data_IF_775369927446
#
_entry.id   IF_775369927446
#
_cell.length_a   1.000
_cell.length_b   1.000
_cell.length_c   1.000
_cell.angle_alpha   90.00
_cell.angle_beta   90.00
_cell.angle_gamma   90.00
#
_symmetry.space_group_name_H-M   'P 1'
#
loop_
_entity.id
_entity.type
_entity.pdbx_description
1 polymer ?
#
# COMPACT_ATOMS: atom_id res chain seq x y z
N UNK A 1 32.80 16.83 88.94
CA UNK A 1 32.94 15.95 87.64
C UNK A 1 31.99 14.68 87.74
N UNK A 2 31.28 14.33 86.45
CA UNK A 2 31.81 13.88 85.29
C UNK A 2 30.67 14.53 83.81
N UNK A 3 31.23 14.37 82.82
CA UNK A 3 30.34 14.58 81.14
C UNK A 3 29.57 13.30 81.37
N UNK A 4 28.25 13.76 80.63
CA UNK A 4 27.81 13.15 79.42
C UNK A 4 28.86 11.70 78.91
N UNK A 5 27.26 10.69 77.92
CA UNK A 5 27.70 10.64 76.96
C UNK A 5 26.08 10.21 76.34
N UNK A 6 25.01 10.55 75.50
CA UNK A 6 24.03 10.13 74.67
C UNK A 6 24.02 8.63 74.51
N UNK A 7 22.99 7.69 74.21
CA UNK A 7 23.17 6.80 73.19
C UNK A 7 22.84 6.86 71.29
N UNK A 8 24.02 6.62 70.93
CA UNK A 8 24.09 6.80 69.72
C UNK A 8 22.85 6.07 68.67
N UNK A 9 22.41 6.86 67.52
CA UNK A 9 21.83 6.40 66.39
C UNK A 9 21.95 5.33 65.65
N UNK A 10 23.19 4.92 65.64
CA UNK A 10 24.03 4.00 65.09
C UNK A 10 23.54 2.72 64.13
N UNK A 11 22.93 2.12 65.27
CA UNK A 11 22.44 0.77 64.73
C UNK A 11 21.03 0.86 63.68
N UNK A 12 20.36 1.30 63.43
CA UNK A 12 19.22 1.20 62.80
C UNK A 12 19.77 1.33 61.40
N UNK A 13 20.75 2.45 60.52
CA UNK A 13 21.64 2.46 59.90
C UNK A 13 22.40 1.09 58.83
N UNK A 14 22.45 0.65 59.88
CA UNK A 14 23.44 -0.74 59.58
C UNK A 14 22.54 -2.01 59.26
N UNK A 15 21.64 -2.03 59.92
CA UNK A 15 20.51 -2.78 59.82
C UNK A 15 19.54 -2.95 58.69
N UNK A 16 19.74 -1.19 58.16
CA UNK A 16 18.69 -0.94 57.05
C UNK A 16 19.52 -1.26 55.91
N UNK A 17 21.05 -0.92 56.18
CA UNK A 17 21.78 -0.83 54.88
C UNK A 17 22.18 -2.41 54.55
N UNK A 18 22.11 -3.47 55.59
CA UNK A 18 22.58 -5.15 55.47
C UNK A 18 20.88 -5.58 54.47
N UNK A 19 19.67 -5.00 55.43
CA UNK A 19 19.14 -5.95 54.42
C UNK A 19 18.52 -5.03 53.39
N UNK A 20 19.22 -3.84 52.58
CA UNK A 20 19.22 -3.07 51.61
C UNK A 20 20.36 -3.78 50.18
N UNK A 21 21.45 -4.37 51.10
CA UNK A 21 22.65 -4.96 50.40
C UNK A 21 21.83 -6.25 50.16
N UNK A 22 21.35 -7.18 51.31
CA UNK A 22 20.98 -8.39 50.91
C UNK A 22 19.49 -8.78 49.84
N UNK A 23 18.70 -7.30 49.82
CA UNK A 23 17.85 -7.08 48.64
C UNK A 23 18.20 -6.88 47.39
N UNK A 24 19.06 -5.97 47.20
CA UNK A 24 20.41 -5.61 46.35
C UNK A 24 20.89 -6.64 45.90
N UNK A 25 21.43 -7.79 46.48
CA UNK A 25 22.13 -8.89 45.95
C UNK A 25 21.13 -10.05 45.30
N UNK A 26 20.03 -10.06 45.99
CA UNK A 26 18.56 -10.75 45.39
C UNK A 26 18.89 -10.23 43.80
N UNK A 27 17.69 -8.86 44.14
CA UNK A 27 17.47 -8.32 43.16
C UNK A 27 18.34 -8.25 41.53
N UNK A 28 20.29 -8.35 42.00
CA UNK A 28 21.20 -8.64 40.73
C UNK A 28 21.06 -10.16 40.67
N UNK A 29 20.58 -11.11 41.87
CA UNK A 29 20.42 -12.34 40.85
C UNK A 29 19.59 -12.73 40.24
N UNK A 30 18.53 -12.06 40.76
CA UNK A 30 17.42 -12.24 39.98
C UNK A 30 17.42 -11.73 38.57
N UNK A 31 17.77 -10.67 38.78
CA UNK A 31 17.89 -9.89 37.44
C UNK A 31 19.06 -10.33 36.40
N UNK A 32 20.46 -11.55 37.25
CA UNK A 32 21.40 -12.49 36.60
C UNK A 32 20.27 -13.42 35.65
N UNK A 33 19.83 -14.16 36.57
CA UNK A 33 18.87 -15.00 36.71
C UNK A 33 17.67 -14.68 35.25
N UNK A 34 17.35 -13.70 35.43
CA UNK A 34 15.98 -13.06 34.59
C UNK A 34 17.54 -12.92 33.46
N UNK A 35 18.85 -12.59 32.77
CA UNK A 35 19.54 -12.02 31.61
C UNK A 35 19.93 -13.90 31.08
N UNK A 36 19.95 -14.40 31.67
CA UNK A 36 20.46 -16.04 31.89
C UNK A 36 19.85 -16.75 31.05
N UNK A 37 17.97 -16.75 31.57
CA UNK A 37 17.13 -17.02 31.14
C UNK A 37 16.17 -16.52 30.08
N UNK A 38 16.49 -14.90 29.95
CA UNK A 38 16.46 -14.34 28.50
C UNK A 38 17.67 -14.61 27.59
N UNK A 39 18.95 -15.00 27.72
CA UNK A 39 19.67 -14.93 26.71
C UNK A 39 19.41 -16.67 26.27
N UNK A 40 18.90 -17.42 27.28
CA UNK A 40 18.38 -18.58 26.64
C UNK A 40 17.38 -19.05 25.97
N UNK A 41 16.03 -18.14 26.65
CA UNK A 41 14.96 -17.86 25.48
C UNK A 41 15.30 -17.27 23.98
N UNK A 42 15.97 -15.67 24.30
CA UNK A 42 16.56 -15.06 23.12
C UNK A 42 17.69 -15.59 21.94
N UNK A 43 18.38 -16.78 22.97
CA UNK A 43 19.45 -17.88 22.04
C UNK A 43 19.19 -18.85 21.63
N UNK A 44 18.01 -19.76 21.52
CA UNK A 44 17.30 -20.52 20.81
C UNK A 44 16.95 -20.05 19.81
N UNK A 45 17.47 -20.08 18.89
CA UNK A 45 16.89 -20.22 17.18
C UNK A 45 16.27 -21.31 17.27
N UNK A 46 14.96 -21.74 17.65
CA UNK A 46 14.03 -22.65 17.21
C UNK A 46 14.19 -23.08 15.50
N UNK A 47 14.86 -24.77 15.49
CA UNK A 47 15.34 -25.24 14.43
C UNK A 47 13.72 -24.98 13.45
N UNK A 48 12.62 -24.38 13.98
CA UNK A 48 11.20 -24.65 13.67
C UNK A 48 11.04 -22.84 12.95
N UNK A 49 11.83 -22.18 13.60
CA UNK A 49 11.85 -20.78 13.28
C UNK A 49 12.96 -20.66 12.01
N UNK A 50 14.12 -21.31 12.51
CA UNK A 50 14.92 -20.94 11.45
C UNK A 50 14.26 -22.27 9.81
N UNK A 51 13.74 -23.17 9.65
CA UNK A 51 12.98 -23.39 8.63
C UNK A 51 11.58 -22.86 8.51
N UNK A 52 10.71 -22.39 9.27
CA UNK A 52 10.01 -21.63 8.37
C UNK A 52 10.45 -20.10 8.13
N UNK A 53 11.25 -19.30 8.35
CA UNK A 53 12.30 -18.33 8.06
C UNK A 53 13.05 -18.93 6.63
N UNK A 54 13.48 -20.14 6.86
CA UNK A 54 14.03 -20.63 5.13
C UNK A 54 13.40 -20.75 4.42
N UNK A 55 12.62 -21.51 4.67
CA UNK A 55 11.00 -21.99 3.67
C UNK A 55 10.90 -20.61 3.34
N UNK A 56 9.84 -19.50 4.06
CA UNK A 56 9.92 -18.03 3.67
C UNK A 56 10.84 -17.48 3.02
N UNK A 57 12.12 -17.43 3.10
CA UNK A 57 13.51 -17.03 2.06
C UNK A 57 13.46 -17.75 1.08
N UNK A 58 13.42 -18.92 0.62
CA UNK A 58 13.22 -19.52 -0.30
C UNK A 58 11.81 -19.82 -1.07
N UNK A 59 10.87 -18.95 -0.15
CA UNK A 59 9.73 -18.93 -1.52
C UNK A 59 9.68 -17.69 -1.73
N UNK A 60 10.22 -16.90 -0.63
CA UNK A 60 10.63 -15.25 -1.65
C UNK A 60 11.55 -15.25 -2.61
N UNK A 61 12.75 -15.96 -2.55
CA UNK A 61 13.80 -16.17 -3.59
C UNK A 61 13.43 -17.11 -4.53
N UNK A 62 12.41 -17.97 -5.09
CA UNK A 62 11.76 -18.33 -5.93
C UNK A 62 10.65 -17.41 -6.32
N UNK A 63 10.04 -16.45 -5.65
CA UNK A 63 8.70 -15.62 -5.90
C UNK A 63 9.57 -14.73 -7.18
N UNK A 64 11.13 -13.52 -6.27
CA UNK A 64 11.72 -12.83 -6.69
C UNK A 64 12.12 -13.52 -8.31
N UNK A 65 12.66 -14.57 -7.82
CA UNK A 65 13.74 -15.37 -9.44
C UNK A 65 12.33 -15.83 -10.63
N UNK A 66 11.02 -16.00 -9.90
CA UNK A 66 9.89 -15.74 -11.05
C UNK A 66 9.70 -14.46 -11.42
N UNK A 67 9.94 -13.40 -10.50
CA UNK A 67 9.50 -12.13 -10.84
C UNK A 67 10.51 -11.92 -11.96
N UNK A 68 11.63 -11.98 -11.89
CA UNK A 68 13.07 -11.58 -12.34
C UNK A 68 12.75 -12.42 -13.98
N UNK A 69 12.81 -13.83 -13.66
CA UNK A 69 11.91 -14.10 -15.06
C UNK A 69 10.56 -14.00 -15.79
N UNK A 70 9.76 -13.42 -14.90
CA UNK A 70 8.79 -13.02 -16.09
C UNK A 70 8.76 -11.55 -16.45
N UNK A 71 9.74 -10.53 -15.79
CA UNK A 71 10.29 -9.17 -16.02
C UNK A 71 11.31 -9.42 -17.31
N UNK A 72 12.31 -10.38 -17.39
CA UNK A 72 12.86 -10.64 -18.13
C UNK A 72 12.84 -11.50 -19.57
N UNK A 73 11.47 -12.09 -19.47
CA UNK A 73 10.64 -13.14 -20.30
C UNK A 73 10.02 -11.38 -20.87
N UNK A 74 9.35 -10.56 -19.87
CA UNK A 74 8.27 -9.50 -20.18
C UNK A 74 9.84 -8.37 -21.36
N UNK A 75 10.94 -8.44 -20.86
CA UNK A 75 11.96 -7.44 -21.60
C UNK A 75 12.52 -8.58 -22.93
N UNK A 76 12.49 -9.80 -22.64
CA UNK A 76 12.97 -10.17 -24.42
C UNK A 76 11.43 -10.36 -25.12
N UNK A 77 9.99 -10.03 -24.47
CA UNK A 77 8.94 -9.93 -25.17
C UNK A 77 8.49 -8.59 -25.29
N UNK A 78 9.30 -7.93 -25.20
CA UNK A 78 9.21 -6.09 -25.41
C UNK A 78 9.49 -6.01 -27.01
N UNK A 79 10.57 -7.21 -27.43
CA UNK A 79 10.45 -7.04 -29.12
C UNK A 79 10.09 -7.85 -29.71
N UNK A 80 8.55 -8.74 -28.97
CA UNK A 80 7.78 -9.05 -30.07
C UNK A 80 6.52 -8.74 -29.74
N UNK A 81 5.84 -7.91 -30.86
CA UNK A 81 4.35 -7.33 -30.82
C UNK A 81 3.52 -7.39 -29.08
N UNK A 82 3.81 -6.13 -28.57
CA UNK A 82 3.20 -5.56 -27.27
C UNK A 82 1.45 -5.43 -27.60
N UNK A 83 1.28 -5.58 -28.71
CA UNK A 83 -0.21 -5.81 -29.09
C UNK A 83 -0.77 -7.34 -29.01
N UNK A 84 -0.05 -8.37 -29.58
CA UNK A 84 -0.70 -9.55 -28.84
C UNK A 84 -0.86 -10.39 -27.43
N UNK A 85 0.48 -9.44 -26.58
CA UNK A 85 0.41 -9.43 -25.15
C UNK A 85 -0.87 -8.43 -24.86
N UNK A 86 -0.75 -7.84 -24.87
CA UNK A 86 -2.27 -6.93 -24.54
C UNK A 86 -3.08 -7.43 -24.68
N UNK A 87 -3.54 -7.86 -26.18
CA UNK A 87 -4.80 -8.64 -26.51
C UNK A 87 -5.01 -10.07 -25.57
N UNK A 88 -3.48 -11.07 -24.59
CA UNK A 88 -3.65 -11.72 -24.22
C UNK A 88 -4.56 -11.47 -22.45
N UNK A 89 -3.23 -10.03 -22.13
CA UNK A 89 -4.25 -9.53 -20.92
C UNK A 89 -5.56 -9.24 -20.59
N UNK A 90 -5.86 -8.78 -21.81
CA UNK A 90 -7.44 -8.24 -22.05
C UNK A 90 -8.07 -9.16 -22.44
N UNK A 91 -7.70 -10.54 -23.13
CA UNK A 91 -8.39 -12.00 -23.26
C UNK A 91 -8.48 -12.72 -21.65
N UNK A 92 -7.83 -11.95 -20.76
CA UNK A 92 -8.07 -13.36 -19.56
C UNK A 92 -8.80 -11.94 -18.42
N UNK A 93 -9.55 -10.90 -18.80
CA UNK A 93 -10.21 -9.80 -18.82
C UNK A 93 -11.36 -10.29 -18.67
N UNK A 94 -11.79 -10.89 -20.20
CA UNK A 94 -12.79 -10.68 -20.88
C UNK A 94 -13.01 -9.50 -21.35
N UNK A 95 -12.18 -8.84 -21.74
CA UNK A 95 -12.05 -7.31 -22.79
C UNK A 95 -11.53 -7.73 -24.07
N UNK A 96 -11.28 -8.88 -24.46
CA UNK A 96 -11.13 -9.77 -25.90
C UNK A 96 -11.61 -9.27 -26.95
N UNK A 97 -12.96 -10.10 -26.82
CA UNK A 97 -13.97 -9.96 -27.88
C UNK A 97 -15.40 -8.86 -27.53
N UNK A 98 -15.79 -8.97 -28.48
CA UNK A 98 -17.31 -8.25 -28.73
C UNK A 98 -17.33 -6.71 -27.96
N UNK A 99 -18.21 -6.57 -26.89
CA UNK A 99 -18.65 -5.51 -26.42
C UNK A 99 -17.50 -4.95 -25.36
N UNK A 100 -16.86 -6.14 -24.42
CA UNK A 100 -15.74 -5.14 -23.96
C UNK A 100 -14.72 -4.89 -24.27
N UNK A 101 -14.18 -4.99 -25.71
CA UNK A 101 -13.26 -4.47 -26.36
C UNK A 101 -13.09 -3.43 -27.21
N UNK A 102 -14.53 -3.09 -27.49
CA UNK A 102 -15.05 -1.51 -28.03
C UNK A 102 -15.31 -0.66 -27.16
N UNK A 103 -15.86 -0.76 -25.51
CA UNK A 103 -16.05 -0.38 -24.26
C UNK A 103 -14.69 0.48 -23.74
N UNK A 104 -13.46 -0.78 -23.88
CA UNK A 104 -12.03 -0.51 -23.53
C UNK A 104 -11.94 0.17 -24.46
N UNK A 105 -11.88 0.37 -25.91
CA UNK A 105 -11.00 1.09 -27.08
C UNK A 105 -11.55 2.84 -26.78
N UNK A 106 -12.81 2.68 -26.27
CA UNK A 106 -13.47 3.85 -25.96
C UNK A 106 -13.19 4.66 -24.82
N UNK A 107 -12.71 3.82 -23.49
CA UNK A 107 -12.26 4.35 -22.34
C UNK A 107 -10.75 5.04 -22.47
N UNK A 108 -9.96 4.33 -23.48
CA UNK A 108 -8.72 4.81 -23.72
C UNK A 108 -8.57 5.91 -24.77
N UNK A 109 -9.54 6.38 -25.37
CA UNK A 109 -10.08 7.54 -26.62
C UNK A 109 -10.21 8.47 -25.33
N UNK A 110 -11.10 8.27 -24.67
CA UNK A 110 -11.13 9.28 -23.46
C UNK A 110 -9.99 9.73 -22.42
N UNK A 111 -9.10 8.75 -22.67
CA UNK A 111 -8.03 9.01 -21.74
C UNK A 111 -6.89 10.01 -22.53
N UNK A 112 -6.69 9.66 -24.52
CA UNK A 112 -6.17 10.26 -24.76
C UNK A 112 -6.35 11.76 -25.27
N UNK A 113 -7.96 11.72 -25.22
CA UNK A 113 -8.40 12.87 -24.91
C UNK A 113 -8.68 14.10 -23.80
N UNK A 114 -7.81 13.60 -22.80
CA UNK A 114 -7.84 14.62 -21.51
C UNK A 114 -6.47 15.59 -21.70
N UNK A 115 -6.72 16.69 -21.16
CA UNK A 115 -5.93 17.67 -21.34
C UNK A 115 -4.79 17.61 -20.74
N UNK A 116 -3.49 17.73 -21.22
CA UNK A 116 -2.24 17.94 -20.64
C UNK A 116 -1.60 16.75 -20.89
N UNK A 117 -0.50 16.08 -19.91
CA UNK A 117 0.46 14.75 -20.42
C UNK A 117 0.26 14.35 -19.19
N UNK A 118 0.47 14.50 -18.00
CA UNK A 118 0.73 13.88 -17.08
C UNK A 118 -0.61 13.28 -16.20
N UNK A 119 -0.47 12.09 -15.95
CA UNK A 119 -1.60 11.37 -15.20
C UNK A 119 -1.25 10.77 -14.33
N UNK A 120 -1.86 10.80 -13.05
CA UNK A 120 -1.29 10.78 -11.38
C UNK A 120 -2.93 9.34 -11.26
N UNK A 121 -2.56 7.94 -11.00
CA UNK A 121 -3.32 6.86 -10.69
C UNK A 121 -3.83 6.88 -9.24
N UNK A 122 -5.23 7.42 -8.64
CA UNK A 122 -5.24 7.17 -7.43
C UNK A 122 -5.91 5.65 -7.01
N UNK A 123 -4.98 4.47 -6.28
CA UNK A 123 -6.13 3.09 -6.23
C UNK A 123 -6.17 3.12 -5.15
N UNK A 124 -7.72 2.34 -4.87
CA UNK A 124 -7.84 1.72 -3.64
C UNK A 124 -7.31 0.92 -3.07
N UNK A 125 -6.78 0.37 -1.94
CA UNK A 125 -5.96 -0.79 -1.53
C UNK A 125 -6.99 -1.25 -0.16
N UNK A 126 -7.93 -0.69 -0.21
CA UNK A 126 -9.00 -1.76 0.83
C UNK A 126 -8.69 -3.36 0.40
N UNK A 127 -10.01 -3.68 1.05
CA UNK A 127 -9.36 -5.87 1.35
C UNK A 127 -10.71 -5.91 0.30
N UNK A 128 -11.91 -5.32 -0.13
CA UNK A 128 -12.60 -5.31 -1.11
C UNK A 128 -11.96 -5.85 -2.40
N UNK A 129 -10.63 -4.59 -2.56
CA UNK A 129 -9.89 -4.51 -4.07
C UNK A 129 -9.07 -6.08 -3.52
N UNK A 130 -8.90 -6.47 -2.59
CA UNK A 130 -7.82 -7.66 -2.96
C UNK A 130 -8.09 -8.83 -3.85
N UNK A 131 -9.28 -9.20 -4.17
CA UNK A 131 -9.61 -10.17 -5.58
C UNK A 131 -9.57 -9.41 -7.06
N UNK A 132 -9.69 -8.46 -6.79
CA UNK A 132 -9.57 -7.39 -8.39
C UNK A 132 -7.77 -6.79 -8.95
N UNK A 133 -7.05 -7.13 -7.26
CA UNK A 133 -5.37 -6.89 -7.81
C UNK A 133 -4.70 -7.23 -8.68
N UNK A 134 -5.08 -8.73 -8.82
CA UNK A 134 -4.11 -9.66 -9.80
C UNK A 134 -4.53 -9.37 -11.27
N UNK A 135 -5.13 -8.79 -11.48
CA UNK A 135 -6.10 -8.21 -12.73
C UNK A 135 -5.75 -6.68 -13.17
N UNK A 136 -6.19 -5.85 -11.90
CA UNK A 136 -5.82 -4.67 -12.02
C UNK A 136 -4.75 -3.96 -12.56
N UNK A 137 -3.88 -4.42 -11.56
CA UNK A 137 -2.83 -3.72 -11.84
C UNK A 137 -1.89 -4.21 -13.63
N UNK A 138 -1.87 -5.40 -14.11
CA UNK A 138 -1.97 -5.46 -15.80
C UNK A 138 -2.82 -4.75 -16.26
N UNK A 139 -3.85 -4.26 -16.08
CA UNK A 139 -4.77 -3.70 -16.76
C UNK A 139 -4.00 -1.75 -16.98
N UNK A 140 -3.90 -1.50 -15.67
CA UNK A 140 -4.00 -0.16 -15.12
C UNK A 140 -2.39 0.17 -16.06
N UNK A 141 -1.82 -0.96 -16.25
CA UNK A 141 -0.32 -0.50 -16.92
C UNK A 141 -0.34 -0.82 -18.27
N UNK A 142 -1.75 -1.37 -18.79
CA UNK A 142 -2.44 -1.00 -20.87
C UNK A 142 -2.77 -0.13 -20.66
N UNK A 143 -3.81 0.54 -19.76
CA UNK A 143 -3.96 1.86 -19.78
C UNK A 143 -2.97 3.10 -19.60
N UNK A 144 -1.91 3.06 -19.03
CA UNK A 144 -1.10 3.70 -18.90
C UNK A 144 -0.24 4.04 -19.88
N UNK A 145 -0.06 3.08 -20.75
CA UNK A 145 0.98 2.71 -22.06
C UNK A 145 0.14 3.43 -23.30
N UNK A 146 -1.34 3.09 -23.62
CA UNK A 146 -2.21 3.35 -24.32
C UNK A 146 -2.92 4.14 -24.10
N UNK A 147 -2.59 5.30 -23.48
CA UNK A 147 -3.42 6.63 -23.28
C UNK A 147 -2.73 7.57 -24.06
N UNK A 148 -1.15 7.23 -24.06
CA UNK A 148 0.14 7.62 -24.42
C UNK A 148 0.04 9.42 -23.49
N UNK A 149 -0.25 9.15 -22.40
CA UNK A 149 0.04 9.66 -21.18
C UNK A 149 1.56 9.51 -20.34
N UNK A 150 1.98 10.45 -19.96
CA UNK A 150 3.03 10.23 -19.06
C UNK A 150 2.45 10.00 -17.36
N UNK A 151 3.26 8.93 -17.08
CA UNK A 151 2.81 8.63 -15.38
C UNK A 151 3.12 9.66 -14.28
N UNK A 152 2.80 10.62 -14.00
CA UNK A 152 3.18 11.21 -12.97
C UNK A 152 3.77 10.36 -11.53
N UNK A 153 2.77 9.78 -11.33
CA UNK A 153 2.54 8.96 -9.69
C UNK A 153 1.70 7.89 -9.73
N UNK A 154 1.78 7.11 -8.77
CA UNK A 154 0.60 5.96 -8.37
C UNK A 154 0.62 5.99 -6.76
N UNK A 155 -0.53 6.53 -6.45
CA UNK A 155 -1.04 6.67 -5.02
C UNK A 155 -2.35 5.52 -4.80
N UNK A 156 -1.44 4.96 -3.44
CA UNK A 156 -2.76 4.21 -3.04
C UNK A 156 -3.23 4.72 -1.78
N UNK A 157 -4.94 4.11 -1.29
CA UNK A 157 -5.11 4.69 0.13
C UNK A 157 -5.88 3.09 0.69
N UNK A 158 -5.97 3.49 2.07
CA UNK A 158 -7.11 2.59 2.47
C UNK A 158 -6.71 2.96 4.12
N UNK A 159 -7.69 3.13 5.19
CA UNK A 159 -7.21 2.88 6.65
C UNK A 159 -6.70 4.40 7.02
N UNK A 160 -7.12 5.32 5.93
CA UNK A 160 -6.39 7.09 6.72
C UNK A 160 -4.89 6.76 6.22
N UNK A 161 -4.55 6.22 5.33
CA UNK A 161 -3.20 5.65 4.90
C UNK A 161 -2.99 5.91 3.60
N UNK A 162 -1.96 6.65 3.07
CA UNK A 162 -1.59 6.90 1.72
C UNK A 162 -0.35 6.72 1.53
N UNK A 163 -0.12 6.10 0.58
CA UNK A 163 1.14 5.50 0.07
C UNK A 163 1.26 6.06 -1.41
N UNK A 164 2.51 6.81 -1.76
CA UNK A 164 2.37 7.72 -3.27
C UNK A 164 4.05 7.36 -3.43
N UNK A 165 3.99 6.55 -5.02
CA UNK A 165 5.22 5.98 -5.54
C UNK A 165 5.44 6.91 -6.94
N UNK A 166 6.67 7.64 -7.11
CA UNK A 166 7.41 7.73 -8.35
C UNK A 166 8.75 7.66 -8.82
N UNK A 167 8.42 7.78 -10.32
CA UNK A 167 9.87 7.30 -10.70
C UNK A 167 9.48 6.78 -12.18
N UNK A 168 10.01 5.34 -12.41
CA UNK A 168 9.36 4.61 -13.84
C UNK A 168 8.34 4.03 -13.79
N UNK A 169 7.27 4.04 -14.56
CA UNK A 169 6.38 3.29 -15.00
C UNK A 169 6.30 1.93 -14.21
N UNK A 170 7.33 0.75 -14.10
CA UNK A 170 7.90 -0.61 -14.09
C UNK A 170 7.90 -0.09 -12.61
N UNK A 171 8.94 0.51 -11.78
CA UNK A 171 8.97 0.90 -10.41
C UNK A 171 7.62 1.05 -9.32
N UNK A 172 6.71 1.97 -9.97
CA UNK A 172 5.68 2.10 -9.46
C UNK A 172 4.07 1.77 -9.50
N UNK A 173 4.46 0.68 -10.08
CA UNK A 173 3.49 -0.66 -9.51
C UNK A 173 4.26 -1.83 -9.13
N UNK A 174 5.33 -1.93 -9.69
CA UNK A 174 5.91 -3.53 -8.69
C UNK A 174 5.98 -2.88 -7.38
N UNK A 175 6.08 -1.41 -6.98
CA UNK A 175 5.44 -1.06 -5.49
C UNK A 175 4.32 -0.90 -5.16
N UNK A 176 3.92 -0.49 -6.00
CA UNK A 176 2.23 -0.90 -5.63
C UNK A 176 1.47 -2.34 -5.63
N UNK A 177 1.75 -2.88 -6.23
CA UNK A 177 2.02 -4.72 -6.24
C UNK A 177 2.27 -4.79 -4.75
N UNK A 178 3.61 -4.75 -4.60
CA UNK A 178 4.34 -5.14 -2.74
C UNK A 178 3.97 -4.50 -1.82
N UNK A 179 3.69 -3.04 -1.98
CA UNK A 179 3.81 -1.92 -0.51
C UNK A 179 2.46 -1.29 -0.26
N UNK A 180 1.30 -1.87 -1.03
CA UNK A 180 -0.17 -0.86 -0.69
C UNK A 180 -0.37 -2.61 -0.26
N UNK A 181 -1.01 -2.16 0.84
CA UNK A 181 -1.69 -2.97 2.19
C UNK A 181 -2.62 -4.12 1.61
N UNK A 182 -3.91 -3.54 0.26
CA UNK A 182 -4.85 -4.40 -0.11
C UNK A 182 -5.79 -5.25 1.16
N UNK A 183 -5.93 -4.55 2.52
CA UNK A 183 -6.28 -4.90 3.55
C UNK A 183 -7.10 -3.36 4.20
N UNK A 184 -8.08 -3.37 4.79
CA UNK A 184 -9.11 -2.52 5.89
C UNK A 184 -10.44 -2.59 5.21
N UNK A 185 -10.76 -1.90 5.37
CA UNK A 185 -12.26 -0.77 5.54
C UNK A 185 -12.66 0.24 5.71
N UNK A 186 -11.84 1.57 5.19
CA UNK A 186 -12.28 2.46 5.44
C UNK A 186 -11.82 3.17 3.81
N UNK A 187 -13.03 3.43 3.14
CA UNK A 187 -12.42 4.22 1.63
C UNK A 187 -12.36 5.92 1.95
N UNK A 188 -11.24 5.86 2.38
CA UNK A 188 -10.15 7.75 2.56
C UNK A 188 -10.38 8.20 1.35
N UNK A 189 -10.98 8.58 0.86
CA UNK A 189 -10.72 9.08 -0.59
C UNK A 189 -10.11 10.77 -0.13
N UNK A 190 -11.22 11.90 0.56
CA UNK A 190 -10.92 12.70 0.49
C UNK A 190 -9.55 13.02 2.02
N UNK A 191 -9.31 12.29 2.34
CA UNK A 191 -7.90 12.37 3.28
C UNK A 191 -6.39 11.86 1.85
N UNK A 192 -6.66 11.30 1.19
CA UNK A 192 -5.68 10.82 0.10
C UNK A 192 -5.72 11.82 -0.51
N UNK A 193 -6.61 12.75 -1.15
CA UNK A 193 -6.46 13.69 -2.00
C UNK A 193 -5.90 15.03 -1.75
N UNK A 194 -6.25 15.41 -0.17
CA UNK A 194 -5.24 16.27 0.87
C UNK A 194 -3.76 15.45 1.10
N UNK A 195 -3.61 14.30 0.98
CA UNK A 195 -2.06 14.15 1.40
C UNK A 195 -1.04 14.04 -0.08
N UNK A 196 -2.15 13.59 -1.51
CA UNK A 196 -1.49 13.29 -2.58
C UNK A 196 -1.48 14.87 -2.51
N UNK A 197 -2.28 16.33 -2.67
CA UNK A 197 -1.57 17.50 -3.08
C UNK A 197 -0.52 17.89 -2.69
N UNK A 198 -0.38 17.47 -1.24
CA UNK A 198 1.09 17.72 -0.64
C UNK A 198 2.43 17.29 -1.00
N UNK A 199 1.89 16.11 -1.22
CA UNK A 199 3.49 15.52 -1.18
C UNK A 199 3.65 14.92 -2.51
N UNK A 200 2.89 14.73 -3.25
CA UNK A 200 3.07 14.69 -4.66
C UNK A 200 3.35 16.07 -6.04
N UNK A 201 3.92 15.41 -7.22
CA UNK A 201 3.81 16.63 -8.06
C UNK A 201 2.08 16.29 -8.57
N UNK A 202 1.47 17.86 -9.01
CA UNK A 202 0.84 18.16 -9.21
C UNK A 202 0.13 17.39 -11.07
N UNK A 203 -0.23 16.73 -11.11
CA UNK A 203 -0.30 16.02 -12.62
C UNK A 203 -1.60 16.87 -13.74
N UNK A 204 -1.79 16.88 -14.65
CA UNK A 204 -2.32 16.75 -15.92
C UNK A 204 -4.18 16.40 -15.22
N UNK A 205 -3.84 15.44 -14.60
CA UNK A 205 -5.46 14.38 -14.55
C UNK A 205 -4.75 13.82 -13.20
N UNK A 206 -5.91 13.60 -13.07
CA UNK A 206 -6.05 12.15 -11.60
C UNK A 206 -7.06 10.89 -12.03
N UNK A 207 -6.36 9.76 -11.67
CA UNK A 207 -7.49 8.63 -12.45
C UNK A 207 -7.84 8.27 -10.83
N UNK A 208 -8.97 8.03 -10.48
CA UNK A 208 -9.21 7.56 -9.19
C UNK A 208 -9.77 6.45 -9.60
N UNK A 209 -9.55 5.08 -8.92
CA UNK A 209 -10.23 3.67 -8.90
C UNK A 209 -9.97 2.85 -7.42
N UNK A 210 -11.50 2.52 -7.85
CA UNK A 210 -11.54 1.77 -6.35
C UNK A 210 -13.18 1.09 -6.72
N UNK A 211 -14.07 0.45 -5.85
CA UNK A 211 -15.34 -0.74 -5.91
C UNK A 211 -16.36 0.23 -4.82
N UNK A 212 -15.84 0.78 -3.75
CA UNK A 212 -17.10 1.56 -2.81
C UNK A 212 -16.62 2.79 -2.63
N UNK A 213 -18.07 3.37 -2.15
CA UNK A 213 -18.04 4.68 -2.17
C UNK A 213 -17.42 5.47 -1.06
N UNK A 214 -16.73 6.43 -0.97
CA UNK A 214 -16.21 7.38 0.16
C UNK A 214 -16.29 7.58 1.60
N UNK A 215 -15.82 6.87 2.23
CA UNK A 215 -16.21 6.96 3.92
C UNK A 215 -16.22 8.48 4.42
N UNK A 216 -14.97 8.86 4.14
CA UNK A 216 -14.67 10.33 4.19
C UNK A 216 -15.31 11.29 3.54
N UNK A 217 -15.30 12.51 4.07
CA UNK A 217 -15.75 14.20 2.95
C UNK A 217 -14.78 14.49 2.31
N UNK A 218 -14.92 14.54 0.73
CA UNK A 218 -13.76 14.65 0.09
C UNK A 218 -14.21 16.21 -0.68
N UNK A 219 -13.31 16.63 0.00
CA UNK A 219 -13.23 18.39 -0.56
C UNK A 219 -12.90 18.70 -1.95
N UNK A 220 -13.71 18.66 -2.61
CA UNK A 220 -13.53 18.95 -4.16
C UNK A 220 -13.14 19.65 -4.51
N UNK A 221 -13.37 21.26 -3.98
CA UNK A 221 -12.35 22.11 -4.52
C UNK A 221 -10.58 22.32 -4.05
N UNK A 222 -10.40 21.73 -3.22
CA UNK A 222 -9.30 21.20 -2.56
C UNK A 222 -8.54 19.99 -3.45
N UNK A 223 -8.83 20.07 -4.53
CA UNK A 223 -8.54 19.06 -5.40
C UNK A 223 -7.58 19.78 -6.49
N UNK A 224 -6.06 19.96 -6.66
CA UNK A 224 -5.85 20.92 -7.71
C UNK A 224 -6.02 20.59 -8.96
N UNK A 225 -5.99 19.11 -9.45
CA UNK A 225 -6.46 18.64 -11.35
C UNK A 225 -7.61 18.36 -11.25
N UNK A 226 -8.27 18.15 -12.02
CA UNK A 226 -9.55 17.30 -12.70
C UNK A 226 -9.68 15.51 -12.05
N UNK A 227 -10.09 14.96 -11.90
CA UNK A 227 -10.46 13.20 -10.67
C UNK A 227 -11.10 13.05 -12.16
N UNK A 228 -10.46 11.93 -12.82
CA UNK A 228 -11.11 10.91 -13.88
C UNK A 228 -11.59 9.59 -12.81
N UNK A 229 -12.84 9.58 -12.73
CA UNK A 229 -13.32 8.40 -11.50
C UNK A 229 -13.58 6.73 -12.70
N UNK A 230 -13.19 5.88 -12.24
CA UNK A 230 -13.17 4.42 -12.63
C UNK A 230 -13.78 3.50 -11.52
N UNK A 231 -14.83 3.47 -11.27
CA UNK A 231 -15.68 2.00 -10.41
C UNK A 231 -15.45 1.17 -11.23
N UNK A 232 -15.17 0.38 -10.08
CA UNK A 232 -14.42 -0.96 -10.41
C UNK A 232 -16.03 -1.73 -9.84
N UNK A 233 -16.35 -2.80 -10.25
CA UNK A 233 -16.97 -4.50 -9.70
C UNK A 233 -18.74 -4.06 -9.92
N UNK A 234 -19.87 -4.13 -9.62
CA UNK A 234 -21.08 -4.40 -9.82
C UNK A 234 -21.70 -2.64 -9.52
N UNK A 235 -22.84 -2.55 -10.35
CA UNK A 235 -23.51 -1.50 -10.75
C UNK A 235 -23.87 -1.36 -9.52
N UNK A 236 -23.40 -0.72 -7.95
CA UNK A 236 -23.99 -0.29 -6.88
C UNK A 236 -24.37 1.48 -7.55
N UNK A 237 -25.54 1.72 -7.19
CA UNK A 237 -26.03 3.18 -7.25
C UNK A 237 -25.01 4.15 -6.28
N UNK A 238 -25.00 3.56 -5.26
CA UNK A 238 -23.98 4.47 -4.10
C UNK A 238 -22.75 4.97 -4.50
N UNK A 239 -21.94 4.08 -5.01
CA UNK A 239 -20.75 4.03 -6.07
C UNK A 239 -20.62 4.88 -7.01
N UNK A 240 -21.59 4.55 -8.21
CA UNK A 240 -21.70 5.14 -9.31
C UNK A 240 -21.79 6.79 -8.99
N UNK A 241 -22.77 7.22 -8.08
CA UNK A 241 -23.28 8.63 -7.16
C UNK A 241 -22.23 9.10 -6.72
N UNK A 242 -21.38 8.88 -6.05
CA UNK A 242 -20.01 8.96 -4.96
C UNK A 242 -19.04 9.24 -6.39
N UNK A 243 -18.61 8.90 -7.11
CA UNK A 243 -17.54 8.61 -8.23
C UNK A 243 -17.92 9.79 -9.49
N UNK A 244 -19.69 9.88 -9.94
CA UNK A 244 -19.77 10.91 -10.77
C UNK A 244 -19.68 11.93 -9.80
N UNK A 245 -20.08 12.13 -8.98
CA UNK A 245 -20.00 13.22 -8.09
C UNK A 245 -18.48 14.17 -8.19
N UNK A 246 -17.74 13.23 -7.75
CA UNK A 246 -16.31 14.00 -7.47
C UNK A 246 -15.86 13.89 -8.82
N UNK A 247 -16.05 12.88 -10.14
CA UNK A 247 -15.69 13.60 -11.24
C UNK A 247 -16.13 14.71 -11.66
N UNK A 248 -17.49 15.15 -11.72
CA UNK A 248 -17.95 16.06 -12.14
C UNK A 248 -17.59 17.66 -11.51
N UNK A 249 -17.39 17.38 -10.09
CA UNK A 249 -17.28 18.44 -8.84
C UNK A 249 -15.66 19.17 -9.63
N UNK A 250 -14.87 17.85 -9.62
CA UNK A 250 -13.53 18.43 -10.06
C UNK A 250 -13.12 18.73 -11.47
N UNK A 251 -14.40 18.58 -12.18
CA UNK A 251 -14.35 19.16 -13.94
C UNK A 251 -13.37 17.97 -14.88
N UNK A 252 -13.82 16.80 -14.21
CA UNK A 252 -13.15 15.51 -14.75
C UNK A 252 -14.77 14.46 -15.63
N UNK A 253 -14.36 13.47 -15.23
CA UNK A 253 -15.31 12.30 -16.40
C UNK A 253 -15.40 10.92 -15.66
N UNK A 254 -16.66 10.34 -15.26
CA UNK A 254 -16.74 9.01 -14.93
C UNK A 254 -16.86 8.34 -15.81
N UNK A 255 -15.32 7.42 -16.09
CA UNK A 255 -15.16 6.48 -17.04
C UNK A 255 -16.10 4.87 -16.42
N UNK A 256 -16.34 3.93 -17.22
CA UNK A 256 -16.76 2.69 -17.27
C UNK A 256 -16.29 2.05 -17.80
N UNK A 257 -15.75 0.48 -17.39
CA UNK A 257 -15.12 -0.56 -18.17
C UNK A 257 -16.57 -1.66 -17.92
N UNK A 258 -16.99 -1.65 -19.06
CA UNK A 258 -17.79 -2.72 -18.73
C UNK A 258 -17.54 -4.30 -19.04
N UNK A 259 -17.63 -4.92 -18.04
CA UNK A 259 -16.99 -6.52 -18.09
C UNK A 259 -17.76 -7.48 -18.69
N UNK A 260 -18.76 -7.12 -19.83
CA UNK A 260 -20.42 -8.03 -20.26
C UNK A 260 -19.85 -8.50 -21.27
#
# INVERSE_FOLDING_TARGET
MRRRRDPSPDNFYEIFSDMALLMLAAFIFLFALILVNAQLQGGGESELDRQEVEQLREKLAQTEQRNKQLQEEMNELAGKDVKEQMDKVLASAGLSDGKGKRDFDMFIQGLKDLPGNELHLVVDATGSMHGVTTFLIPVLRVIAIRSGKHLSGVSWYADLKTGTFTGSMGAMFDNLMQSAPFVGSEETVGHAFRDIAKNAPIPSAYMLIGDEPPTDSVGYHEIPAPVFTLPLGINDSETIFAYKTIAEQTGGKMLKLNFQ
#
